data_IF_702676715877
#
_entry.id   IF_702676715877
#
_cell.length_a   1.000
_cell.length_b   1.000
_cell.length_c   1.000
_cell.angle_alpha   90.00
_cell.angle_beta   90.00
_cell.angle_gamma   90.00
#
_symmetry.space_group_name_H-M   'P 1'
#
loop_
_entity.id
_entity.type
_entity.pdbx_description
1 polymer ?
#
# COMPACT_ATOMS: atom_id res chain seq x y z
N UNK A 1 3.97 -5.28 39.46
CA UNK A 1 3.62 -6.57 39.50
C UNK A 1 4.44 -7.94 39.94
N UNK A 2 3.27 -8.65 40.75
CA UNK A 2 4.35 -10.09 41.08
C UNK A 2 4.26 -11.12 40.08
N UNK A 3 5.29 -11.84 39.94
CA UNK A 3 5.54 -12.71 38.67
C UNK A 3 4.76 -13.83 39.55
N UNK A 4 4.11 -14.25 38.74
CA UNK A 4 3.18 -15.89 39.38
C UNK A 4 4.11 -16.56 39.27
N UNK A 5 3.97 -18.40 40.19
CA UNK A 5 4.68 -19.59 40.58
C UNK A 5 4.85 -20.30 39.23
N UNK A 6 4.76 -19.64 37.85
CA UNK A 6 4.96 -20.14 36.70
C UNK A 6 6.11 -19.37 35.81
N UNK A 7 6.40 -18.27 36.47
CA UNK A 7 7.53 -17.31 36.05
C UNK A 7 6.98 -16.40 35.33
N UNK A 8 5.73 -16.37 35.07
CA UNK A 8 4.95 -15.34 33.64
C UNK A 8 4.44 -13.87 34.48
N UNK A 9 4.46 -13.16 33.61
CA UNK A 9 3.59 -11.64 33.85
C UNK A 9 2.27 -11.48 32.85
N UNK A 10 0.93 -11.61 32.97
CA UNK A 10 0.11 -11.02 31.98
C UNK A 10 -0.10 -9.38 32.03
N UNK A 11 0.44 -8.79 30.97
CA UNK A 11 0.29 -7.50 31.13
C UNK A 11 -1.36 -6.97 29.79
N UNK A 12 -1.92 -6.38 30.29
CA UNK A 12 -3.29 -5.82 29.45
C UNK A 12 -3.10 -4.25 29.01
N UNK A 13 -2.95 -4.37 27.85
CA UNK A 13 -2.48 -2.84 26.81
C UNK A 13 -3.87 -2.56 26.04
N UNK A 14 -4.53 -1.47 26.63
CA UNK A 14 -6.24 -1.09 26.18
C UNK A 14 -5.08 -0.11 24.66
N UNK A 15 -5.67 -0.71 23.32
CA UNK A 15 -5.13 -0.29 22.48
C UNK A 15 -6.39 0.65 21.54
N UNK A 16 -7.29 1.11 22.43
CA UNK A 16 -8.43 2.07 21.79
C UNK A 16 -8.17 3.09 22.24
N UNK A 17 -7.31 3.71 22.99
CA UNK A 17 -6.59 4.94 23.46
C UNK A 17 -5.23 4.86 22.40
N UNK A 18 -4.97 4.35 21.84
CA UNK A 18 -3.77 5.01 20.90
C UNK A 18 -5.17 5.32 19.64
N UNK A 19 -6.02 4.21 19.04
CA UNK A 19 -7.21 4.89 17.96
C UNK A 19 -7.60 6.35 17.86
N UNK A 20 -7.94 6.34 19.46
CA UNK A 20 -8.59 7.42 19.35
C UNK A 20 -7.40 8.64 19.23
N UNK A 21 -6.51 8.75 19.46
CA UNK A 21 -5.49 9.64 19.75
C UNK A 21 -5.22 9.66 17.98
N UNK A 22 -4.47 8.65 17.63
CA UNK A 22 -3.53 8.60 15.96
C UNK A 22 -4.25 8.03 14.83
N UNK A 23 -6.30 7.93 15.18
CA UNK A 23 -6.87 7.36 14.18
C UNK A 23 -6.05 5.64 14.21
N UNK A 24 -6.19 5.11 12.22
CA UNK A 24 -6.71 3.81 12.21
C UNK A 24 -5.20 3.66 11.29
N UNK A 25 -3.62 3.90 12.19
CA UNK A 25 -2.63 3.52 12.43
C UNK A 25 -2.13 2.66 12.79
N UNK A 26 -1.47 1.74 12.41
CA UNK A 26 -0.57 0.34 12.72
C UNK A 26 0.50 0.91 13.82
N UNK A 27 0.43 0.45 15.16
CA UNK A 27 1.30 0.50 16.34
C UNK A 27 2.29 -0.49 16.22
N UNK A 28 3.65 -0.10 17.08
CA UNK A 28 4.72 -1.04 17.14
C UNK A 28 5.14 -0.89 19.06
N UNK A 29 4.07 -1.38 20.08
CA UNK A 29 4.49 -1.46 21.37
C UNK A 29 5.93 -1.71 21.75
N UNK A 30 6.76 -1.33 22.67
CA UNK A 30 7.91 -1.92 22.71
C UNK A 30 7.43 -2.01 24.08
N UNK A 31 7.99 -2.89 24.89
CA UNK A 31 7.77 -3.11 26.05
C UNK A 31 9.07 -3.64 26.92
N UNK A 32 9.74 -2.73 27.58
CA UNK A 32 10.58 -3.19 29.04
C UNK A 32 10.24 -4.00 30.17
N UNK A 33 10.60 -4.33 30.38
CA UNK A 33 10.51 -5.38 32.08
C UNK A 33 11.89 -5.21 32.69
N UNK A 34 11.57 -4.70 34.08
CA UNK A 34 12.47 -4.90 35.45
C UNK A 34 12.67 -5.78 36.35
N UNK A 35 12.84 -6.51 36.68
CA UNK A 35 12.61 -7.82 37.27
C UNK A 35 13.86 -7.27 38.39
N UNK A 36 13.10 -7.26 39.42
CA UNK A 36 14.13 -6.82 41.04
C UNK A 36 14.17 -8.47 41.73
N UNK A 37 15.22 -9.38 41.88
CA UNK A 37 15.24 -10.18 43.22
C UNK A 37 15.32 -9.66 44.30
N UNK A 38 14.91 -11.20 45.40
CA UNK A 38 15.38 -10.43 46.93
C UNK A 38 16.61 -10.16 47.41
N UNK A 39 17.76 -10.48 46.22
CA UNK A 39 19.03 -9.97 46.38
C UNK A 39 18.90 -8.36 46.17
N UNK A 40 18.18 -8.06 45.62
CA UNK A 40 18.18 -6.10 44.70
C UNK A 40 18.81 -6.34 43.49
N UNK A 41 19.32 -7.36 43.14
CA UNK A 41 19.67 -7.28 41.53
C UNK A 41 18.45 -7.45 40.95
N UNK A 42 18.96 -6.27 39.47
CA UNK A 42 17.35 -6.02 38.43
C UNK A 42 18.55 -6.50 36.97
N UNK A 43 17.81 -7.31 36.98
CA UNK A 43 17.56 -8.07 35.32
C UNK A 43 16.36 -6.97 34.70
N UNK A 44 17.19 -6.52 33.21
CA UNK A 44 16.44 -5.81 32.59
C UNK A 44 16.05 -6.75 30.92
N UNK A 45 14.63 -6.87 30.30
CA UNK A 45 14.23 -7.84 29.25
C UNK A 45 13.44 -6.65 28.73
N UNK A 46 13.47 -6.35 27.22
CA UNK A 46 12.96 -6.44 26.67
C UNK A 46 12.34 -6.53 24.95
N UNK A 47 10.99 -6.49 25.04
CA UNK A 47 10.01 -7.04 23.40
C UNK A 47 9.48 -6.28 22.67
N UNK A 48 9.05 -6.16 21.48
CA UNK A 48 7.75 -5.67 20.93
C UNK A 48 6.18 -6.13 20.67
N UNK A 49 5.50 -5.67 20.51
CA UNK A 49 4.46 -6.06 20.09
C UNK A 49 3.89 -5.41 18.44
N UNK A 50 3.49 -5.85 17.41
CA UNK A 50 3.04 -4.89 16.64
C UNK A 50 0.90 -5.36 16.58
N UNK A 51 1.07 -3.71 16.56
CA UNK A 51 -0.85 -4.03 16.62
C UNK A 51 -1.42 -3.56 15.19
N UNK A 52 -1.79 -4.14 14.58
CA UNK A 52 -2.46 -4.10 13.12
C UNK A 52 -3.44 -3.53 13.03
N UNK A 53 -4.24 -2.23 12.83
CA UNK A 53 -5.33 -2.03 12.40
C UNK A 53 -6.57 -2.71 11.26
N UNK A 54 -5.53 -3.04 10.54
CA UNK A 54 -6.20 -3.81 9.31
C UNK A 54 -5.45 -5.18 9.08
N UNK A 55 -6.56 -6.15 9.05
CA UNK A 55 -5.63 -7.68 9.30
C UNK A 55 -4.69 -7.86 8.00
N UNK A 56 -4.68 -7.32 7.24
CA UNK A 56 -3.72 -7.14 6.05
C UNK A 56 -3.42 -6.09 5.27
N UNK A 57 -2.73 -5.80 4.53
CA UNK A 57 -2.53 -4.60 3.45
C UNK A 57 -2.41 -4.76 2.08
N UNK A 58 -2.55 -4.14 1.06
CA UNK A 58 -2.73 -4.25 -0.17
C UNK A 58 -1.81 -3.27 -0.64
N UNK A 59 -1.09 -3.72 -1.41
CA UNK A 59 0.08 -2.80 -2.40
C UNK A 59 0.14 -2.89 -3.54
N UNK A 60 -0.06 -1.51 -4.42
CA UNK A 60 -0.30 -1.76 -6.17
C UNK A 60 0.82 -0.54 -6.30
N UNK A 61 1.85 -1.49 -7.28
CA UNK A 61 2.64 -0.63 -7.53
C UNK A 61 2.95 -0.81 -9.44
N UNK A 62 3.39 -0.01 -10.50
CA UNK A 62 3.96 -0.24 -11.88
C UNK A 62 5.37 0.36 -12.16
N UNK A 63 6.00 -0.84 -13.05
CA UNK A 63 6.88 -0.66 -13.56
C UNK A 63 7.55 1.17 -13.82
N UNK A 64 6.91 1.78 -13.75
CA UNK A 64 6.47 3.45 -14.15
C UNK A 64 5.55 4.31 -13.45
N UNK A 65 5.34 5.26 -13.33
CA UNK A 65 4.35 6.46 -13.02
C UNK A 65 3.85 7.17 -14.10
N UNK A 66 4.34 7.27 -15.57
CA UNK A 66 3.71 7.06 -16.65
C UNK A 66 4.30 6.74 -18.31
N UNK A 67 3.47 6.48 -18.95
CA UNK A 67 3.43 5.57 -20.38
C UNK A 67 3.05 6.67 -20.94
N UNK A 68 2.94 6.38 -22.64
CA UNK A 68 2.85 6.76 -23.78
C UNK A 68 1.55 5.97 -24.08
N UNK A 69 0.62 6.26 -25.09
CA UNK A 69 -0.13 6.01 -26.01
C UNK A 69 0.63 4.64 -26.46
N UNK A 70 0.39 3.47 -26.72
CA UNK A 70 0.49 1.63 -27.35
C UNK A 70 1.51 1.02 -25.93
N UNK A 71 1.97 2.15 -25.03
CA UNK A 71 2.64 1.46 -24.30
C UNK A 71 2.19 0.47 -23.80
N UNK A 72 2.69 -0.88 -23.05
CA UNK A 72 2.06 -1.94 -21.60
C UNK A 72 2.24 -1.57 -20.73
N UNK A 73 1.80 -1.26 -19.59
CA UNK A 73 1.75 -1.14 -18.14
C UNK A 73 1.77 -2.35 -17.84
N UNK A 74 2.87 -2.56 -16.86
CA UNK A 74 3.26 -3.83 -15.97
C UNK A 74 2.71 -3.19 -14.70
N UNK A 75 0.85 -4.13 -14.04
CA UNK A 75 0.31 -4.13 -12.80
C UNK A 75 0.81 -5.12 -11.87
N UNK A 76 1.53 -4.48 -10.46
CA UNK A 76 2.19 -5.45 -9.41
C UNK A 76 1.32 -5.21 -8.85
N UNK A 77 0.65 -6.39 -7.88
CA UNK A 77 0.42 -6.10 -6.24
C UNK A 77 0.76 -6.88 -5.18
N UNK A 78 0.65 -6.83 -3.93
CA UNK A 78 0.53 -8.03 -2.76
C UNK A 78 -0.01 -7.49 -1.80
N UNK A 79 -0.84 -8.74 -1.44
CA UNK A 79 -1.56 -8.65 -0.10
C UNK A 79 -0.71 -9.39 0.91
N UNK A 80 -0.36 -8.38 2.20
CA UNK A 80 0.56 -9.16 3.43
C UNK A 80 -0.41 -8.47 4.84
N UNK A 81 -0.04 -9.49 5.47
CA UNK A 81 -0.30 -8.96 7.11
C UNK A 81 0.88 -8.21 7.66
N UNK A 82 0.54 -7.23 8.78
CA UNK A 82 1.62 -6.80 8.92
C UNK A 82 2.80 -7.53 9.49
N UNK A 83 3.11 -8.70 10.03
CA UNK A 83 4.12 -9.24 10.17
C UNK A 83 4.76 -9.82 8.40
N UNK A 84 4.25 -9.56 7.76
CA UNK A 84 4.87 -10.11 6.31
C UNK A 84 4.29 -11.49 5.88
N UNK A 85 3.09 -12.09 6.35
CA UNK A 85 2.63 -13.72 5.83
C UNK A 85 1.82 -12.68 4.71
N UNK A 86 1.79 -13.69 3.48
CA UNK A 86 1.09 -13.51 2.37
C UNK A 86 -0.45 -13.78 2.88
N UNK A 87 -1.09 -12.70 1.98
CA UNK A 87 -2.96 -12.89 2.45
C UNK A 87 -3.52 -13.77 0.66
N UNK A 88 -4.00 -14.91 1.04
CA UNK A 88 -4.77 -15.18 0.26
C UNK A 88 -6.46 -15.04 -0.10
N UNK A 89 -6.96 -14.77 -1.62
CA UNK A 89 -8.36 -14.51 -1.31
C UNK A 89 -8.96 -14.09 -2.73
N UNK A 90 -10.42 -13.14 -2.78
CA UNK A 90 -10.96 -13.31 -4.05
C UNK A 90 -10.23 -11.53 -4.53
N UNK A 91 -9.36 -12.05 -5.60
CA UNK A 91 -8.68 -10.59 -6.26
C UNK A 91 -9.79 -10.00 -7.38
N UNK A 92 -9.69 -8.33 -7.18
CA UNK A 92 -10.57 -7.68 -8.27
C UNK A 92 -9.40 -6.12 -8.65
N UNK A 93 -8.79 -6.57 -9.98
CA UNK A 93 -8.23 -5.33 -10.23
C UNK A 93 -9.39 -4.66 -10.96
N UNK A 94 -9.09 -3.37 -11.34
CA UNK A 94 -9.46 -2.17 -11.99
C UNK A 94 -8.92 -1.40 -12.14
N UNK A 95 -8.85 -0.79 -13.63
CA UNK A 95 -8.37 0.74 -14.80
C UNK A 95 -9.70 1.21 -14.53
N UNK A 96 -8.82 2.87 -14.18
CA UNK A 96 -10.05 4.24 -13.65
C UNK A 96 -9.33 5.03 -14.07
N UNK A 97 -10.40 5.93 -15.07
CA UNK A 97 -9.99 7.03 -15.61
C UNK A 97 -10.32 8.24 -14.47
N UNK A 98 -9.32 9.20 -14.44
CA UNK A 98 -9.63 9.82 -13.43
C UNK A 98 -9.95 11.19 -14.23
N UNK A 99 -11.14 12.10 -14.24
CA UNK A 99 -11.77 13.29 -14.71
C UNK A 99 -12.24 14.03 -13.71
N UNK A 100 -11.69 15.53 -14.13
CA UNK A 100 -12.14 16.38 -12.99
C UNK A 100 -13.36 17.32 -13.98
N UNK A 101 -14.43 17.42 -12.78
CA UNK A 101 -15.76 18.10 -13.17
C UNK A 101 -15.42 19.60 -13.15
N UNK A 102 -16.27 20.43 -13.03
CA UNK A 102 -16.44 21.47 -13.30
C UNK A 102 -15.54 22.50 -12.25
N UNK A 103 -15.94 21.79 -10.88
CA UNK A 103 -15.32 22.83 -10.07
C UNK A 103 -13.73 22.22 -9.34
N UNK A 104 -13.57 21.08 -10.26
CA UNK A 104 -12.34 20.82 -10.40
C UNK A 104 -12.30 19.42 -9.11
N UNK A 105 -13.28 18.87 -8.84
CA UNK A 105 -12.93 17.41 -7.89
C UNK A 105 -12.67 15.91 -9.16
N UNK A 106 -12.31 14.88 -8.52
CA UNK A 106 -11.71 13.91 -9.25
C UNK A 106 -13.00 12.90 -9.41
N UNK A 107 -13.10 12.88 -10.32
CA UNK A 107 -14.26 12.04 -11.17
C UNK A 107 -13.86 10.25 -11.53
N UNK A 108 -14.37 9.59 -10.88
CA UNK A 108 -13.80 8.14 -10.95
C UNK A 108 -14.45 7.25 -11.84
N UNK A 109 -13.84 7.05 -12.85
CA UNK A 109 -14.89 6.15 -14.01
C UNK A 109 -13.97 4.42 -14.30
N UNK A 110 -14.61 3.69 -13.93
CA UNK A 110 -14.26 2.62 -13.90
C UNK A 110 -14.02 1.80 -15.68
N UNK A 111 -13.11 1.96 -16.67
CA UNK A 111 -13.24 1.40 -17.70
C UNK A 111 -13.13 -0.36 -18.03
N UNK A 112 -12.18 -0.79 -17.19
CA UNK A 112 -11.84 -2.37 -17.21
C UNK A 112 -12.07 -2.84 -15.56
N UNK A 113 -12.17 -4.03 -15.44
CA UNK A 113 -12.47 -4.65 -14.48
C UNK A 113 -11.72 -6.65 -14.58
N UNK A 114 -11.09 -7.11 -14.03
CA UNK A 114 -10.53 -7.94 -13.94
C UNK A 114 -10.90 -9.03 -12.46
N UNK A 115 -11.15 -10.29 -12.44
CA UNK A 115 -10.69 -10.92 -11.30
C UNK A 115 -9.46 -11.75 -11.68
N UNK A 116 -8.59 -11.62 -10.47
CA UNK A 116 -7.28 -11.90 -10.70
C UNK A 116 -7.25 -12.14 -8.54
N UNK A 117 -6.91 -13.47 -8.54
CA UNK A 117 -6.39 -14.02 -6.81
C UNK A 117 -5.09 -14.00 -7.22
N UNK A 118 -4.88 -13.36 -5.62
CA UNK A 118 -3.10 -14.07 -5.40
C UNK A 118 -2.47 -14.94 -5.33
N UNK A 119 -1.28 -15.07 -6.09
CA UNK A 119 -0.63 -16.78 -5.94
C UNK A 119 -0.20 -17.04 -4.42
N UNK A 120 0.49 -17.82 -4.46
CA UNK A 120 0.84 -18.81 -3.52
C UNK A 120 1.78 -17.98 -2.20
N UNK A 121 1.90 -16.61 -3.09
CA UNK A 121 3.29 -15.96 -2.40
C UNK A 121 2.66 -14.49 -2.21
N UNK A 122 0.96 -14.51 -2.33
CA UNK A 122 0.17 -12.98 -2.39
C UNK A 122 0.31 -11.81 -3.13
N UNK A 123 1.21 -12.36 -4.73
CA UNK A 123 1.36 -11.47 -5.50
C UNK A 123 0.44 -11.69 -6.59
N UNK A 124 -0.03 -10.76 -7.54
CA UNK A 124 -0.59 -10.61 -8.65
C UNK A 124 0.23 -9.85 -9.74
N UNK A 125 0.35 -10.38 -11.22
CA UNK A 125 0.94 -9.36 -11.96
C UNK A 125 -0.30 -9.27 -12.88
N UNK A 126 0.06 -8.41 -13.91
CA UNK A 126 -1.33 -7.96 -14.86
C UNK A 126 -0.55 -6.94 -15.86
N UNK A 127 -0.45 -7.18 -17.08
CA UNK A 127 -0.22 -6.35 -17.86
C UNK A 127 -1.65 -5.42 -18.62
N UNK A 128 -1.65 -4.16 -18.91
CA UNK A 128 -3.04 -3.77 -19.24
C UNK A 128 -2.32 -2.83 -20.84
N UNK A 129 -2.43 -2.37 -22.21
CA UNK A 129 -2.32 -1.71 -22.91
C UNK A 129 -2.56 -0.46 -22.50
N UNK A 130 -1.98 0.98 -22.92
CA UNK A 130 -2.52 1.87 -22.88
C UNK A 130 -2.97 2.43 -23.71
N UNK A 131 -4.01 2.67 -23.93
CA UNK A 131 -5.03 2.67 -25.26
C UNK A 131 -5.19 4.17 -25.45
N UNK A 132 -5.43 5.13 -24.55
CA UNK A 132 -6.14 6.64 -24.61
C UNK A 132 -4.89 7.29 -23.69
N UNK A 133 -4.61 8.64 -23.98
CA UNK A 133 -4.40 9.86 -22.89
C UNK A 133 -4.97 9.91 -21.97
N UNK A 134 -4.34 10.24 -20.20
CA UNK A 134 -5.55 10.57 -19.19
C UNK A 134 -4.11 9.96 -18.12
N UNK A 135 -5.47 10.61 -17.06
CA UNK A 135 -4.94 10.18 -15.65
C UNK A 135 -5.84 8.84 -14.99
N UNK A 136 -5.03 8.12 -14.93
CA UNK A 136 -5.43 6.87 -14.52
C UNK A 136 -5.27 6.32 -13.26
N UNK A 137 -5.93 5.44 -12.39
CA UNK A 137 -5.93 4.81 -11.64
C UNK A 137 -5.94 3.26 -11.60
N UNK A 138 -4.83 2.48 -11.15
CA UNK A 138 -5.01 1.06 -11.05
C UNK A 138 -5.36 0.81 -9.53
N UNK A 139 -6.59 -0.47 -9.12
CA UNK A 139 -6.94 -0.48 -7.99
C UNK A 139 -7.17 -1.84 -8.01
N UNK A 140 -6.28 -2.58 -6.87
CA UNK A 140 -6.81 -3.81 -6.57
C UNK A 140 -7.50 -3.99 -5.02
N UNK A 141 -8.36 -5.22 -4.89
CA UNK A 141 -9.30 -5.29 -3.91
C UNK A 141 -9.28 -6.58 -3.84
N UNK A 142 -8.87 -6.92 -2.50
CA UNK A 142 -8.98 -7.86 -2.14
C UNK A 142 -9.82 -8.56 -0.79
N UNK A 143 -10.46 -9.81 -0.93
CA UNK A 143 -11.31 -10.56 -0.18
C UNK A 143 -10.88 -11.71 0.51
N UNK A 144 -10.58 -11.45 1.95
CA UNK A 144 -9.89 -12.78 2.00
C UNK A 144 -10.70 -13.55 2.47
N UNK A 145 -10.43 -14.97 3.08
CA UNK A 145 -11.33 -15.76 3.67
C UNK A 145 -12.40 -15.62 4.98
N UNK A 146 -11.91 -14.43 5.73
CA UNK A 146 -12.70 -13.96 6.87
C UNK A 146 -13.84 -13.19 6.08
N UNK A 147 -13.81 -12.81 4.84
CA UNK A 147 -14.39 -11.40 4.32
C UNK A 147 -14.26 -10.19 4.42
N UNK A 148 -12.90 -9.66 5.00
CA UNK A 148 -11.91 -8.63 4.90
C UNK A 148 -11.90 -8.17 3.51
N UNK A 149 -12.52 -7.12 3.23
CA UNK A 149 -12.36 -6.37 1.63
C UNK A 149 -11.19 -5.54 2.04
N UNK A 150 -9.63 -5.19 1.11
CA UNK A 150 -8.65 -4.16 1.16
C UNK A 150 -8.54 -3.79 0.01
N UNK A 151 -8.64 -2.50 -0.15
CA UNK A 151 -7.85 -1.73 -1.68
C UNK A 151 -6.54 -1.46 -1.46
N UNK A 152 -6.05 -1.43 -2.23
CA UNK A 152 -4.26 -0.81 -2.47
C UNK A 152 -4.99 0.03 -3.96
N UNK A 153 -4.26 0.81 -4.19
CA UNK A 153 -4.07 1.46 -5.34
C UNK A 153 -2.93 2.54 -6.05
N UNK A 154 -3.17 2.77 -7.30
CA UNK A 154 -1.96 3.37 -7.96
C UNK A 154 -2.08 4.22 -8.88
N UNK A 155 -2.04 5.88 -9.15
CA UNK A 155 -2.38 6.70 -9.72
C UNK A 155 -0.92 7.07 -10.80
N UNK A 156 -1.05 6.61 -12.20
CA UNK A 156 -0.25 7.27 -12.99
C UNK A 156 -1.03 8.16 -14.25
N UNK A 157 -0.11 8.22 -15.74
CA UNK A 157 -0.32 8.72 -16.48
C UNK A 157 0.15 8.73 -17.74
N UNK A 158 -0.88 8.26 -18.67
CA UNK A 158 -0.60 8.32 -19.97
C UNK A 158 -0.48 9.32 -20.91
N UNK A 159 0.58 9.43 -21.52
CA UNK A 159 0.88 10.78 -22.46
C UNK A 159 0.29 10.30 -23.87
N UNK A 160 -0.11 11.56 -24.90
CA UNK A 160 -0.30 11.03 -26.41
C UNK A 160 -0.24 12.41 -26.93
N UNK A 161 -0.52 12.61 -28.26
CA UNK A 161 -0.71 13.93 -28.80
C UNK A 161 -1.46 14.51 -28.02
N UNK A 162 -0.81 15.79 -28.25
CA UNK A 162 -1.26 17.47 -27.69
C UNK A 162 -1.84 17.05 -26.14
N UNK A 163 -0.99 16.31 -25.58
CA UNK A 163 -0.81 16.16 -23.36
C UNK A 163 -0.13 17.39 -23.10
N UNK A 164 -0.63 18.24 -22.76
CA UNK A 164 0.29 19.77 -22.02
C UNK A 164 0.12 19.35 -20.73
N UNK A 165 -0.53 18.46 -19.92
CA UNK A 165 -0.13 18.06 -18.60
C UNK A 165 -1.20 19.05 -17.71
N UNK A 166 -2.07 19.83 -18.16
CA UNK A 166 -2.75 20.89 -17.54
C UNK A 166 -4.03 20.63 -16.94
N UNK A 167 -4.73 19.17 -17.46
CA UNK A 167 -5.90 18.51 -17.01
C UNK A 167 -5.43 17.50 -15.81
N UNK A 168 -4.34 17.42 -15.44
CA UNK A 168 -4.15 16.88 -14.30
C UNK A 168 -3.66 17.24 -12.86
N UNK A 169 -3.98 16.54 -12.09
CA UNK A 169 -3.31 17.48 -10.70
C UNK A 169 -2.95 16.10 -10.06
N UNK A 170 -1.58 16.59 -9.87
CA UNK A 170 -1.13 15.79 -8.70
C UNK A 170 -0.75 16.24 -7.07
N UNK A 171 -0.81 15.65 -6.27
CA UNK A 171 -0.30 16.17 -5.10
C UNK A 171 0.64 16.39 -4.98
N UNK A 172 2.15 16.14 -5.67
CA UNK A 172 3.28 15.62 -5.41
C UNK A 172 3.89 16.67 -7.20
N UNK A 173 5.48 16.43 -6.55
CA UNK A 173 6.13 16.96 -8.08
C UNK A 173 6.60 15.49 -8.44
N UNK A 174 6.22 15.54 -9.72
CA UNK A 174 6.74 14.57 -10.51
C UNK A 174 7.29 15.02 -11.73
N UNK A 175 8.91 13.91 -12.03
CA UNK A 175 9.38 14.23 -12.58
C UNK A 175 9.35 13.01 -13.69
N UNK A 176 9.10 14.18 -15.24
CA UNK A 176 8.86 13.50 -16.83
C UNK A 176 9.85 13.47 -17.67
N UNK A 177 10.47 12.16 -17.82
CA UNK A 177 11.88 12.73 -19.08
C UNK A 177 11.02 12.44 -20.06
N UNK A 178 12.16 12.57 -21.48
CA UNK A 178 11.97 12.61 -22.77
C UNK A 178 12.63 10.75 -23.08
N UNK A 179 13.38 10.38 -22.32
CA UNK A 179 13.28 9.11 -22.69
C UNK A 179 13.42 8.36 -20.95
N UNK A 180 13.64 6.98 -21.30
CA UNK A 180 13.62 5.98 -19.92
C UNK A 180 14.92 5.45 -19.90
N UNK A 181 16.21 5.52 -20.54
CA UNK A 181 17.20 5.46 -20.44
C UNK A 181 17.84 6.61 -20.59
N UNK A 182 19.41 6.99 -20.03
CA UNK A 182 20.34 7.77 -20.77
C UNK A 182 21.93 7.12 -20.49
N UNK A 183 22.94 7.67 -21.65
CA UNK A 183 23.98 7.09 -21.56
C UNK A 183 24.87 8.29 -20.65
N UNK A 184 25.89 8.25 -20.00
CA UNK A 184 26.44 8.74 -19.54
C UNK A 184 27.00 10.43 -20.43
N UNK A 185 27.04 11.37 -19.98
CA UNK A 185 26.82 12.92 -20.35
C UNK A 185 25.96 13.03 -21.57
N UNK A 186 24.84 12.62 -21.70
CA UNK A 186 23.65 12.91 -22.06
C UNK A 186 22.46 13.52 -21.13
N UNK A 187 22.13 14.86 -22.08
CA UNK A 187 20.91 15.66 -21.52
C UNK A 187 19.80 14.93 -21.09
N UNK A 188 19.34 14.90 -19.77
CA UNK A 188 17.91 14.85 -19.56
C UNK A 188 17.17 16.17 -19.10
N UNK A 189 16.16 15.80 -20.84
CA UNK A 189 14.78 17.03 -20.98
C UNK A 189 13.63 16.46 -19.88
#
# INVERSE_FOLDING_TARGET
>A
VEIGPDGTVEIEIDTAIAKAIHGDIDHKYSITAEVRDESRRTIVGSGSVLVARKPFKVNVWLDRGHYRVGDVIKVNANSRTLDGKSVAGEGTLKLIKIEYDDDGNPVEKPISTWDIDPNGQGLIEHQIKASAKGQYRVSYNLKDKAGHKIEGGYVFVVRGEGFDGKEFRFNDIEIITDKKEYKPGEIIE
#
